data_IF_733926900681
#
_entry.id   IF_733926900681
#
_cell.length_a   1.000
_cell.length_b   1.000
_cell.length_c   1.000
_cell.angle_alpha   90.00
_cell.angle_beta   90.00
_cell.angle_gamma   90.00
#
_symmetry.space_group_name_H-M   'P 1'
#
loop_
_entity.id
_entity.type
_entity.pdbx_description
1 polymer ?
#
# COMPACT_ATOMS: atom_id res chain seq x y z
N UNK A 1 -1.06 -16.72 -27.82
CA UNK A 1 -0.81 -15.58 -27.08
C UNK A 1 -0.75 -16.45 -25.45
N UNK A 2 -0.35 -16.26 -24.71
CA UNK A 2 0.17 -17.17 -23.26
C UNK A 2 -1.21 -16.96 -22.23
N UNK A 3 -1.62 -17.71 -22.05
CA UNK A 3 -3.39 -17.68 -21.20
C UNK A 3 -2.61 -16.80 -19.96
N UNK A 4 -3.64 -15.84 -20.29
CA UNK A 4 -3.82 -15.40 -18.98
C UNK A 4 -4.18 -16.23 -17.65
N UNK A 5 -3.21 -15.82 -16.08
CA UNK A 5 -3.18 -16.18 -15.56
C UNK A 5 -4.18 -16.19 -14.40
N UNK A 6 -5.05 -16.28 -13.45
CA UNK A 6 -5.44 -15.84 -12.59
C UNK A 6 -4.57 -15.09 -11.44
N UNK A 7 -5.07 -13.65 -10.56
CA UNK A 7 -4.54 -13.29 -9.80
C UNK A 7 -4.35 -14.24 -8.34
N UNK A 8 -5.22 -14.69 -8.25
CA UNK A 8 -5.78 -15.65 -7.33
C UNK A 8 -4.66 -17.04 -7.53
N UNK A 9 -4.12 -17.36 -8.50
CA UNK A 9 -3.49 -18.74 -9.23
C UNK A 9 -1.85 -18.27 -8.69
N UNK A 10 -1.63 -16.92 -9.54
CA UNK A 10 -0.25 -16.13 -9.42
C UNK A 10 0.07 -16.23 -7.66
N UNK A 11 -1.14 -15.52 -7.02
CA UNK A 11 -0.56 -15.66 -5.34
C UNK A 11 -0.36 -17.20 -4.70
N UNK A 12 -1.64 -18.08 -5.21
CA UNK A 12 -0.92 -19.56 -4.54
C UNK A 12 0.32 -19.93 -4.82
N UNK A 13 0.49 -19.47 -5.84
CA UNK A 13 1.95 -20.38 -6.29
C UNK A 13 3.39 -19.54 -5.86
N UNK A 14 2.97 -18.22 -5.38
CA UNK A 14 4.35 -17.56 -5.33
C UNK A 14 5.24 -18.12 -4.68
N UNK A 15 6.34 -17.87 -5.14
CA UNK A 15 7.81 -18.09 -4.66
C UNK A 15 7.66 -20.34 -4.49
N UNK A 16 6.63 -20.80 -5.64
CA UNK A 16 7.08 -22.35 -5.51
C UNK A 16 8.88 -22.23 -6.03
N UNK A 17 9.19 -23.47 -5.43
CA UNK A 17 10.31 -23.76 -6.25
C UNK A 17 10.46 -24.03 -7.42
N UNK A 18 10.88 -23.36 -8.32
CA UNK A 18 11.29 -23.71 -9.92
C UNK A 18 12.92 -24.08 -10.19
N UNK A 19 13.45 -25.70 -9.82
CA UNK A 19 14.82 -26.08 -10.05
C UNK A 19 14.51 -26.91 -11.03
N UNK A 20 15.80 -27.00 -12.17
CA UNK A 20 15.59 -28.30 -12.86
C UNK A 20 16.62 -28.42 -12.31
N UNK A 21 16.44 -29.63 -11.46
CA UNK A 21 17.32 -30.58 -11.29
C UNK A 21 16.66 -31.87 -11.17
N UNK A 22 17.71 -32.92 -11.44
CA UNK A 22 16.87 -34.41 -11.75
C UNK A 22 16.63 -35.19 -10.68
N UNK A 23 16.60 -34.33 -9.32
CA UNK A 23 16.59 -35.19 -7.84
C UNK A 23 15.61 -34.49 -7.41
N UNK A 24 14.76 -33.53 -7.76
CA UNK A 24 13.60 -33.11 -7.31
C UNK A 24 13.41 -31.81 -6.66
N UNK A 25 12.37 -30.77 -6.54
CA UNK A 25 12.93 -29.81 -6.02
C UNK A 25 11.58 -29.25 -4.74
N UNK A 26 12.15 -28.60 -3.61
CA UNK A 26 11.00 -28.18 -2.37
C UNK A 26 10.31 -27.34 -2.94
N UNK A 27 9.39 -27.75 -2.53
CA UNK A 27 7.79 -27.06 -3.03
C UNK A 27 7.88 -25.70 -2.12
N UNK A 28 8.52 -25.46 -1.18
CA UNK A 28 8.94 -24.16 -0.57
C UNK A 28 10.10 -24.22 -0.77
N UNK A 29 10.65 -22.67 -1.19
CA UNK A 29 12.06 -22.16 -0.80
C UNK A 29 12.57 -22.27 0.43
N UNK A 30 13.65 -22.94 0.88
CA UNK A 30 14.48 -22.76 1.78
C UNK A 30 15.13 -21.52 2.43
N UNK A 31 15.08 -21.40 3.96
CA UNK A 31 14.91 -20.22 4.62
C UNK A 31 16.58 -20.08 4.49
N UNK A 32 17.19 -19.20 3.49
CA UNK A 32 18.77 -19.08 3.52
C UNK A 32 19.20 -17.81 4.65
N UNK A 33 20.06 -18.24 5.26
CA UNK A 33 20.42 -16.37 6.21
C UNK A 33 22.00 -16.21 5.67
N UNK A 34 22.57 -17.26 4.99
CA UNK A 34 23.81 -16.65 4.80
C UNK A 34 23.91 -15.15 4.24
N UNK A 35 24.86 -14.39 5.43
CA UNK A 35 24.87 -12.66 4.46
C UNK A 35 26.03 -13.07 2.83
N UNK A 36 26.82 -13.89 3.59
CA UNK A 36 28.10 -14.30 2.08
C UNK A 36 28.36 -15.43 1.73
N UNK A 37 28.50 -15.69 0.69
CA UNK A 37 28.83 -16.84 0.06
C UNK A 37 30.43 -17.25 -0.14
N UNK A 38 30.98 -18.35 0.14
CA UNK A 38 32.19 -18.13 -0.84
C UNK A 38 32.78 -19.26 -1.75
N UNK A 39 33.40 -19.04 -2.93
CA UNK A 39 33.78 -19.40 -4.04
C UNK A 39 34.75 -20.24 -4.44
N UNK A 40 34.77 -20.89 -5.00
CA UNK A 40 35.79 -21.74 -5.38
C UNK A 40 37.07 -20.82 -6.21
N UNK A 41 36.81 -20.03 -7.29
CA UNK A 41 37.77 -19.00 -7.57
C UNK A 41 37.22 -18.18 -8.62
N UNK A 42 38.01 -16.98 -9.07
CA UNK A 42 37.50 -15.93 -9.46
C UNK A 42 36.30 -15.95 -10.32
N UNK A 43 36.27 -16.91 -11.52
CA UNK A 43 35.01 -16.71 -12.47
C UNK A 43 34.08 -16.91 -11.83
N UNK A 44 33.67 -17.78 -10.78
CA UNK A 44 32.54 -18.29 -10.03
C UNK A 44 32.12 -16.67 -9.00
N UNK A 45 33.16 -16.34 -8.90
CA UNK A 45 32.81 -14.67 -8.15
C UNK A 45 31.94 -13.63 -9.10
N UNK A 46 32.81 -13.54 -10.19
CA UNK A 46 31.77 -13.32 -11.37
C UNK A 46 30.64 -13.55 -11.68
N UNK A 47 30.32 -14.55 -12.16
CA UNK A 47 28.76 -15.08 -12.61
C UNK A 47 28.24 -14.69 -11.53
N UNK A 48 28.75 -15.02 -10.25
CA UNK A 48 27.63 -14.88 -8.93
C UNK A 48 27.19 -13.03 -8.77
N UNK A 49 28.30 -12.39 -9.40
CA UNK A 49 28.45 -10.85 -9.02
C UNK A 49 27.22 -10.40 -10.30
N UNK A 50 27.13 -11.10 -11.50
CA UNK A 50 26.21 -10.91 -12.29
C UNK A 50 24.75 -11.32 -11.72
N UNK A 51 24.78 -12.92 -11.03
CA UNK A 51 23.35 -12.80 -10.65
C UNK A 51 23.08 -12.87 -9.33
N UNK A 52 23.64 -11.18 -8.78
CA UNK A 52 23.23 -11.06 -7.35
C UNK A 52 23.57 -12.07 -6.10
N UNK A 53 23.82 -12.79 -6.12
CA UNK A 53 23.88 -13.94 -4.92
C UNK A 53 25.22 -13.98 -4.50
N UNK A 54 26.15 -13.13 -4.64
CA UNK A 54 27.24 -13.04 -3.57
C UNK A 54 27.10 -12.04 -2.31
N UNK A 55 26.30 -11.42 -2.12
CA UNK A 55 26.31 -10.87 -0.80
C UNK A 55 24.96 -10.38 -0.35
N UNK A 56 24.29 -10.50 0.51
CA UNK A 56 23.08 -10.26 0.71
C UNK A 56 22.48 -8.90 0.58
N UNK A 57 22.65 -7.65 0.56
CA UNK A 57 22.90 -6.79 0.29
C UNK A 57 22.47 -6.52 -0.96
N UNK A 58 23.04 -7.33 -2.25
CA UNK A 58 23.03 -7.50 -3.33
C UNK A 58 21.87 -7.80 -3.93
N UNK A 59 21.16 -8.42 -2.94
CA UNK A 59 19.91 -9.44 -3.82
C UNK A 59 19.94 -10.95 -3.22
N UNK A 60 19.40 -12.03 -4.14
CA UNK A 60 19.42 -13.46 -4.03
C UNK A 60 18.63 -14.16 -2.82
N UNK A 61 18.46 -15.07 -2.90
CA UNK A 61 17.49 -15.55 -2.09
C UNK A 61 16.15 -15.68 -1.50
N UNK A 62 15.44 -15.45 -0.53
CA UNK A 62 14.57 -15.17 -0.20
C UNK A 62 13.80 -13.50 -0.48
N UNK A 63 14.52 -13.00 -0.56
CA UNK A 63 14.24 -11.58 -1.31
C UNK A 63 13.84 -11.55 -2.54
N UNK A 64 14.79 -12.12 -3.69
CA UNK A 64 14.65 -12.31 -4.79
C UNK A 64 12.90 -13.07 -5.54
N UNK A 65 13.21 -13.88 -4.79
CA UNK A 65 11.88 -14.68 -4.81
C UNK A 65 10.73 -13.82 -4.76
N UNK A 66 10.56 -13.05 -3.72
CA UNK A 66 9.37 -12.24 -3.56
C UNK A 66 9.44 -10.99 -4.26
N UNK A 67 10.23 -10.85 -4.73
CA UNK A 67 10.30 -9.68 -5.86
C UNK A 67 9.82 -10.72 -7.51
N UNK A 68 10.25 -11.49 -7.67
CA UNK A 68 10.09 -12.13 -8.68
C UNK A 68 8.22 -12.21 -8.99
N UNK A 69 7.72 -13.33 -7.66
CA UNK A 69 6.41 -12.88 -7.12
C UNK A 69 5.44 -11.39 -7.35
N UNK A 70 6.27 -10.83 -6.88
CA UNK A 70 5.68 -8.76 -6.92
C UNK A 70 5.61 -8.76 -8.59
N UNK A 71 6.46 -9.12 -9.59
CA UNK A 71 6.63 -9.09 -10.45
C UNK A 71 5.57 -9.59 -11.10
N UNK A 72 5.45 -10.69 -10.93
CA UNK A 72 4.71 -11.44 -11.59
C UNK A 72 3.26 -10.69 -11.62
N UNK A 73 2.84 -10.82 -10.31
CA UNK A 73 1.22 -10.15 -9.92
C UNK A 73 0.97 -8.53 -10.45
N UNK A 74 2.10 -7.89 -10.59
CA UNK A 74 1.74 -6.49 -10.89
C UNK A 74 2.26 -6.27 -12.63
N UNK A 75 2.65 -7.55 -13.21
CA UNK A 75 2.66 -7.42 -14.80
C UNK A 75 1.32 -7.39 -15.55
N UNK A 76 1.13 -6.44 -16.07
CA UNK A 76 -0.26 -5.92 -17.08
C UNK A 76 0.07 -6.40 -18.25
N UNK A 77 -0.91 -6.95 -18.43
CA UNK A 77 -1.21 -7.82 -20.23
C UNK A 77 -0.70 -7.42 -20.97
N UNK A 78 0.37 -7.76 -22.18
CA UNK A 78 0.43 -6.42 -23.15
C UNK A 78 1.35 -5.47 -22.75
N UNK A 79 1.95 -5.26 -21.75
CA UNK A 79 3.39 -4.69 -21.03
C UNK A 79 4.40 -5.37 -21.24
N UNK A 80 5.82 -4.65 -21.12
CA UNK A 80 7.01 -5.24 -20.15
C UNK A 80 6.64 -5.24 -18.63
N UNK A 81 7.19 -6.55 -18.14
CA UNK A 81 7.00 -6.69 -16.88
C UNK A 81 8.01 -5.67 -16.19
N UNK A 82 7.86 -5.27 -15.17
CA UNK A 82 8.20 -3.82 -14.04
C UNK A 82 9.84 -4.79 -13.64
N UNK A 83 10.72 -3.93 -12.78
CA UNK A 83 11.60 -4.63 -12.29
C UNK A 83 11.04 -3.82 -10.82
N UNK A 84 12.01 -4.91 -9.50
CA UNK A 84 11.47 -4.84 -8.21
C UNK A 84 12.55 -4.70 -7.34
N UNK A 85 12.33 -4.21 -6.18
CA UNK A 85 13.33 -4.23 -4.84
C UNK A 85 12.12 -4.52 -4.02
N UNK A 86 12.69 -5.43 -3.02
CA UNK A 86 12.10 -5.29 -1.75
C UNK A 86 12.93 -4.76 -0.48
N UNK A 87 12.43 -3.89 0.36
CA UNK A 87 12.74 -3.12 1.31
C UNK A 87 12.35 -3.18 2.57
N UNK A 88 13.01 -2.78 3.77
CA UNK A 88 12.89 -2.98 4.91
C UNK A 88 11.52 -2.60 5.81
N UNK A 89 10.54 -1.94 5.27
CA UNK A 89 9.44 -1.29 5.39
C UNK A 89 8.62 -0.65 3.68
N UNK A 90 7.54 0.05 3.76
CA UNK A 90 7.02 0.67 2.72
C UNK A 90 7.93 1.95 2.49
N UNK A 91 7.91 2.81 3.54
CA UNK A 91 8.59 3.85 4.01
C UNK A 91 10.05 3.97 3.43
N UNK A 92 11.12 2.83 3.12
CA UNK A 92 12.23 2.76 2.78
C UNK A 92 11.93 2.57 1.20
N UNK A 93 10.93 1.61 1.09
CA UNK A 93 10.32 2.04 -0.88
C UNK A 93 9.98 3.26 -0.93
N UNK A 94 9.18 4.05 -0.28
CA UNK A 94 9.07 5.26 -1.03
C UNK A 94 10.00 6.02 -0.78
N UNK A 95 11.25 6.39 0.12
CA UNK A 95 11.97 6.85 0.48
C UNK A 95 13.27 6.39 -1.24
N UNK A 96 13.37 5.56 -1.62
CA UNK A 96 14.08 4.92 -2.87
C UNK A 96 13.84 4.91 -3.88
N UNK A 97 11.88 5.29 -4.03
CA UNK A 97 11.48 5.63 -5.07
C UNK A 97 11.44 7.28 -5.60
N UNK A 98 11.54 7.97 -4.28
CA UNK A 98 11.96 9.76 -4.51
C UNK A 98 13.33 10.39 -4.42
N UNK A 99 14.16 8.91 -3.87
CA UNK A 99 15.18 9.11 -4.72
C UNK A 99 15.85 8.91 -5.75
N UNK A 100 15.28 8.22 -6.30
CA UNK A 100 15.56 7.78 -8.17
C UNK A 100 14.65 8.94 -9.12
N UNK A 101 14.02 9.42 -8.54
CA UNK A 101 12.91 10.33 -9.53
C UNK A 101 13.99 11.71 -9.57
N UNK A 102 13.57 12.37 -8.01
CA UNK A 102 14.37 13.40 -8.03
C UNK A 102 15.84 13.54 -8.36
N UNK A 103 15.93 14.83 -8.36
CA UNK A 103 17.35 15.46 -9.44
C UNK A 103 17.67 16.72 -9.19
N UNK A 104 18.08 17.64 -9.28
CA UNK A 104 18.49 18.82 -9.17
C UNK A 104 18.11 19.82 -10.00
N UNK A 105 17.37 19.44 -11.45
CA UNK A 105 16.89 20.27 -11.77
C UNK A 105 15.29 19.74 -12.00
N UNK A 106 14.75 18.41 -10.90
CA UNK A 106 13.78 18.17 -10.84
C UNK A 106 13.69 17.98 -9.12
N UNK A 107 13.78 18.41 -8.37
CA UNK A 107 13.68 18.38 -6.47
C UNK A 107 12.20 18.47 -6.39
N UNK A 108 10.88 18.79 -6.48
CA UNK A 108 9.87 19.16 -6.28
C UNK A 108 8.42 17.34 -6.14
N UNK A 109 8.57 17.72 -4.96
CA UNK A 109 7.42 16.49 -5.08
C UNK A 109 6.28 16.91 -4.91
N UNK A 110 4.97 16.42 -5.41
CA UNK A 110 3.92 16.89 -5.47
C UNK A 110 3.21 15.55 -4.60
N UNK A 111 2.48 15.67 -3.26
CA UNK A 111 2.12 14.71 -2.45
C UNK A 111 0.01 15.02 -2.58
N UNK A 112 -0.75 13.83 -2.96
CA UNK A 112 -1.93 13.93 -2.77
C UNK A 112 -2.37 13.54 -1.65
N UNK A 113 -2.94 14.91 -0.78
CA UNK A 113 -3.74 14.56 0.55
C UNK A 113 -5.30 14.30 0.42
N UNK A 114 -5.89 13.82 1.80
CA UNK A 114 -5.20 13.09 2.66
C UNK A 114 -4.86 11.65 2.44
N UNK A 115 -3.47 11.95 2.90
CA UNK A 115 -2.67 9.66 2.74
C UNK A 115 -1.97 9.93 3.96
N UNK A 116 -1.50 8.64 3.76
CA UNK A 116 -0.18 8.29 5.01
C UNK A 116 0.51 9.46 5.91
N UNK A 117 -0.18 9.29 7.51
CA UNK A 117 0.65 10.45 7.53
C UNK A 117 2.18 9.95 7.51
N UNK A 118 2.95 9.08 7.83
CA UNK A 118 4.37 8.88 7.28
C UNK A 118 4.78 9.27 6.03
N UNK A 119 4.29 9.39 4.92
CA UNK A 119 4.33 9.78 3.93
C UNK A 119 4.67 11.48 3.88
N UNK A 120 4.09 12.21 4.85
CA UNK A 120 4.16 13.51 5.08
C UNK A 120 5.26 13.61 6.06
N UNK A 121 5.50 13.37 6.28
CA UNK A 121 6.50 13.11 7.83
C UNK A 121 7.50 13.00 7.12
N UNK A 122 7.76 11.33 5.71
CA UNK A 122 9.53 11.26 5.61
C UNK A 122 9.71 12.43 4.45
N UNK A 123 8.93 12.73 3.65
CA UNK A 123 9.08 13.99 2.84
C UNK A 123 9.35 15.24 2.94
N UNK A 124 8.69 16.10 4.09
CA UNK A 124 8.88 17.08 4.71
C UNK A 124 9.80 17.52 5.42
N UNK A 125 10.00 16.14 6.61
CA UNK A 125 11.29 15.74 7.40
C UNK A 125 12.47 15.35 6.94
N UNK A 126 13.24 14.51 6.84
CA UNK A 126 14.07 13.90 6.47
C UNK A 126 14.60 13.92 4.78
N UNK A 127 13.78 13.95 3.86
CA UNK A 127 13.80 14.29 2.57
C UNK A 127 14.43 16.08 2.21
N UNK A 128 13.40 16.71 3.36
CA UNK A 128 13.29 17.88 3.22
C UNK A 128 14.66 18.23 3.64
N UNK A 129 15.04 18.10 4.30
CA UNK A 129 16.38 18.17 5.28
C UNK A 129 17.73 18.22 4.31
N UNK A 130 17.37 17.21 3.39
CA UNK A 130 17.97 16.95 2.21
C UNK A 130 18.23 17.57 0.77
N UNK A 131 17.20 18.69 0.81
CA UNK A 131 17.14 19.88 -0.20
C UNK A 131 15.92 19.00 -1.26
N UNK A 132 14.76 18.02 -0.62
CA UNK A 132 13.73 17.96 -1.34
C UNK A 132 12.50 18.92 -1.02
N UNK A 133 12.11 19.29 -2.15
CA UNK A 133 10.91 20.35 -1.78
C UNK A 133 9.59 19.60 -1.96
N UNK A 134 8.73 19.74 -1.14
CA UNK A 134 7.41 19.26 -0.86
C UNK A 134 6.20 20.21 -1.01
N UNK A 135 5.07 20.29 -2.29
CA UNK A 135 3.79 20.56 -2.38
C UNK A 135 2.48 19.34 -2.01
N UNK A 136 1.99 20.39 -1.40
CA UNK A 136 0.62 19.42 -1.42
C UNK A 136 -0.56 19.48 -2.18
N UNK A 137 -1.37 18.67 -2.37
CA UNK A 137 -2.87 18.90 -3.10
C UNK A 137 -4.03 18.27 -1.83
N UNK A 138 -4.25 19.33 -1.41
CA UNK A 138 -5.75 18.77 -0.84
C UNK A 138 -6.90 18.76 -1.55
N UNK A 139 -7.29 16.93 -1.14
CA UNK A 139 -8.85 16.63 -1.74
C UNK A 139 -9.55 17.50 -1.14
N UNK A 140 -10.91 17.76 -1.38
CA UNK A 140 -12.04 18.21 -0.63
C UNK A 140 -12.35 15.98 0.01
N UNK A 141 -12.78 17.07 1.43
CA UNK A 141 -12.89 15.56 2.19
C UNK A 141 -14.38 14.80 1.47
N UNK A 142 -15.46 15.56 0.77
CA UNK A 142 -16.34 14.78 -0.15
C UNK A 142 -15.76 13.75 -1.21
N UNK A 143 -14.37 14.09 -1.64
CA UNK A 143 -13.82 13.63 -2.80
C UNK A 143 -14.23 14.22 -3.91
N UNK A 144 -15.10 15.14 -3.48
CA UNK A 144 -15.42 15.83 -4.97
C UNK A 144 -14.05 16.72 -6.11
N UNK A 145 -14.89 17.42 -6.66
CA UNK A 145 -13.72 18.10 -7.91
C UNK A 145 -13.16 17.40 -9.20
N UNK A 146 -12.57 18.00 -9.71
CA UNK A 146 -11.56 16.75 -11.00
C UNK A 146 -10.64 16.84 -10.27
N UNK A 147 -9.88 15.57 -9.89
CA UNK A 147 -8.72 15.65 -9.38
C UNK A 147 -7.48 15.44 -10.05
N UNK A 148 -7.37 15.58 -11.59
CA UNK A 148 -6.57 15.92 -12.94
C UNK A 148 -6.62 16.96 -12.90
N UNK A 149 -7.71 18.20 -12.64
CA UNK A 149 -7.05 19.73 -12.43
C UNK A 149 -6.58 20.02 -11.25
N UNK A 150 -7.20 19.35 -10.31
CA UNK A 150 -6.79 19.60 -9.08
C UNK A 150 -4.80 19.57 -9.48
N UNK A 151 -4.66 18.57 -9.36
CA UNK A 151 -3.65 18.28 -9.52
C UNK A 151 -2.58 18.85 -10.03
N UNK A 152 -3.01 19.23 -11.72
CA UNK A 152 -2.46 20.02 -12.57
C UNK A 152 -2.69 21.33 -12.12
N UNK A 153 -3.12 21.97 -11.52
CA UNK A 153 -2.94 23.27 -10.74
C UNK A 153 -1.76 23.67 -10.23
N UNK A 154 -1.08 22.86 -9.50
CA UNK A 154 -0.16 22.44 -8.70
C UNK A 154 1.24 22.15 -9.35
N UNK A 155 1.09 21.36 -10.34
CA UNK A 155 2.39 20.99 -11.65
C UNK A 155 2.98 22.51 -11.47
N UNK A 156 4.29 21.79 -12.30
CA UNK A 156 5.33 22.69 -12.69
C UNK A 156 6.56 22.54 -13.49
N UNK A 157 7.30 22.37 -14.51
CA UNK A 157 8.39 21.91 -14.72
C UNK A 157 9.47 21.65 -13.73
N UNK A 158 9.44 21.99 -12.03
CA UNK A 158 10.79 21.68 -11.59
C UNK A 158 9.91 20.48 -10.31
N UNK A 159 8.92 19.46 -11.07
CA UNK A 159 8.40 18.92 -10.47
C UNK A 159 8.69 17.38 -10.95
N UNK A 160 9.53 16.70 -9.94
CA UNK A 160 9.71 15.24 -10.18
C UNK A 160 9.09 13.92 -10.06
N UNK A 161 8.21 13.90 -8.99
CA UNK A 161 6.95 13.27 -9.15
C UNK A 161 5.24 13.85 -8.53
N UNK A 162 4.59 13.10 -8.51
CA UNK A 162 3.47 13.11 -8.31
C UNK A 162 3.14 11.63 -6.97
N UNK A 163 3.14 11.92 -5.67
CA UNK A 163 2.81 10.67 -4.71
C UNK A 163 0.72 10.53 -4.41
N UNK A 164 1.02 9.50 -4.91
CA UNK A 164 -0.79 9.19 -5.15
C UNK A 164 -1.09 7.77 -4.26
N UNK A 165 -2.40 7.80 -3.08
CA UNK A 165 -2.25 6.62 -2.59
C UNK A 165 -3.73 6.71 -3.58
N UNK A 166 -3.95 5.12 -3.97
CA UNK A 166 -5.04 4.73 -4.68
C UNK A 166 -6.63 5.34 -3.42
N UNK A 167 -6.41 4.17 -2.48
CA UNK A 167 -7.76 4.83 -1.43
C UNK A 167 -6.59 5.76 -0.59
N UNK A 168 -7.21 6.67 0.22
CA UNK A 168 -6.47 7.60 0.83
C UNK A 168 -6.86 7.04 2.53
N UNK A 169 -5.90 7.16 3.16
CA UNK A 169 -6.13 6.96 4.60
C UNK A 169 -5.81 8.60 5.86
N UNK A 170 -7.39 9.04 6.15
CA UNK A 170 -7.92 7.47 6.68
C UNK A 170 -9.37 7.94 6.62
N UNK A 171 -9.50 8.76 5.42
CA UNK A 171 -10.87 8.56 4.84
C UNK A 171 -11.62 7.71 3.95
N UNK A 172 -10.46 6.96 3.42
CA UNK A 172 -10.66 5.77 2.98
C UNK A 172 -11.86 6.29 1.64
N UNK A 173 -11.49 7.66 0.69
CA UNK A 173 -11.89 8.26 -0.02
C UNK A 173 -10.67 7.31 -1.23
N UNK A 174 -11.87 7.86 -2.75
CA UNK A 174 -10.97 7.28 -3.87
C UNK A 174 -10.01 7.96 -5.01
N UNK A 175 -9.10 8.25 -5.29
CA UNK A 175 -8.51 8.68 -6.12
C UNK A 175 -8.60 8.37 -7.31
N UNK A 176 -9.07 9.55 -8.47
CA UNK A 176 -8.89 9.50 -10.00
C UNK A 176 -7.67 9.10 -10.17
N UNK A 177 -6.42 7.79 -9.64
CA UNK A 177 -5.55 7.92 -10.39
C UNK A 177 -5.24 8.32 -11.80
N UNK A 178 -5.67 7.29 -12.84
CA UNK A 178 -5.46 8.11 -14.03
C UNK A 178 -5.82 9.51 -14.68
N UNK A 179 -6.67 10.20 -14.08
CA UNK A 179 -6.67 11.99 -14.31
C UNK A 179 -5.47 12.42 -13.55
N UNK A 180 -5.20 11.92 -12.44
CA UNK A 180 -4.37 12.49 -11.82
C UNK A 180 -2.63 12.19 -12.34
N UNK A 181 -2.63 10.94 -13.08
CA UNK A 181 -0.92 10.53 -13.53
C UNK A 181 -1.06 11.36 -14.99
N UNK A 182 -2.24 11.07 -15.53
CA UNK A 182 -2.45 12.02 -17.54
C UNK A 182 -2.15 13.36 -16.61
N UNK A 183 -2.28 14.15 -15.88
CA UNK A 183 -1.54 15.57 -15.27
C UNK A 183 -0.48 15.39 -15.21
N UNK A 184 0.07 14.12 -14.60
CA UNK A 184 1.81 14.36 -14.07
C UNK A 184 2.39 14.51 -15.18
N UNK A 185 2.22 13.65 -16.21
CA UNK A 185 2.67 13.33 -17.31
C UNK A 185 3.05 14.42 -18.01
N UNK A 186 1.66 15.08 -18.14
CA UNK A 186 1.95 16.45 -19.00
C UNK A 186 2.88 17.53 -19.40
N UNK A 187 3.36 17.46 -17.68
CA UNK A 187 4.93 17.74 -17.15
C UNK A 187 5.75 17.26 -17.04
N UNK A 188 5.67 16.17 -17.24
CA UNK A 188 7.06 15.03 -17.25
C UNK A 188 7.29 14.65 -15.86
N UNK A 189 5.91 14.84 -15.14
CA UNK A 189 6.49 14.48 -13.62
C UNK A 189 6.31 12.84 -13.45
N UNK A 190 7.26 11.87 -12.49
CA UNK A 190 6.80 10.90 -12.44
C UNK A 190 5.75 10.09 -11.76
N UNK A 191 4.81 9.38 -11.71
CA UNK A 191 4.02 8.82 -10.99
C UNK A 191 4.05 7.73 -9.92
N UNK A 192 4.24 8.09 -8.70
CA UNK A 192 4.23 7.25 -7.50
C UNK A 192 3.41 7.39 -6.91
N UNK A 193 2.81 5.75 -7.15
CA UNK A 193 1.06 4.84 -6.49
C UNK A 193 1.69 4.37 -5.39
N UNK A 194 1.04 4.41 -4.27
CA UNK A 194 1.08 3.79 -2.87
C UNK A 194 0.11 2.78 -2.65
N UNK A 195 -0.12 1.73 -3.36
CA UNK A 195 -1.29 1.04 -3.81
C UNK A 195 -0.91 -0.59 -2.61
N UNK A 196 -0.70 0.02 -1.03
CA UNK A 196 -0.70 -0.82 -0.03
C UNK A 196 -2.56 -1.18 0.13
N UNK A 197 -2.90 -0.51 0.34
CA UNK A 197 -5.03 -0.41 0.24
C UNK A 197 -5.19 -1.04 -0.75
N UNK A 198 -4.63 -1.30 -2.03
CA UNK A 198 -5.12 -2.10 -2.96
C UNK A 198 -4.12 -2.71 -3.64
N UNK A 199 -3.96 -3.91 -3.00
CA UNK A 199 -2.97 -5.23 -3.65
C UNK A 199 -3.31 -5.23 -5.54
N UNK A 200 -2.12 -5.76 -5.85
CA UNK A 200 -2.38 -6.17 -7.47
C UNK A 200 -3.34 -6.70 -7.76
N UNK A 201 -4.11 -7.70 -7.01
CA UNK A 201 -5.41 -8.10 -7.65
C UNK A 201 -6.88 -7.81 -7.39
N UNK A 202 -6.48 -6.97 -6.49
CA UNK A 202 -7.60 -5.18 -6.91
C UNK A 202 -7.75 -4.00 -7.62
N UNK A 203 -6.36 -3.72 -7.59
CA UNK A 203 -5.84 -2.94 -8.84
C UNK A 203 -4.75 -2.95 -9.16
N UNK A 204 -4.28 -2.83 -10.64
CA UNK A 204 -2.94 -3.07 -11.03
C UNK A 204 -2.99 -1.74 -11.66
N UNK A 205 -1.27 -0.75 -10.60
CA UNK A 205 -1.72 0.58 -10.82
C UNK A 205 -0.78 0.91 -12.19
N UNK A 206 0.38 0.07 -12.50
CA UNK A 206 0.68 0.07 -13.72
C UNK A 206 0.04 0.69 -15.33
N UNK A 207 -1.62 -0.24 -14.89
CA UNK A 207 -2.71 -0.16 -16.06
C UNK A 207 -3.24 0.93 -15.86
N UNK A 208 -2.97 1.94 -14.94
CA UNK A 208 -3.43 3.21 -14.21
C UNK A 208 -2.58 4.51 -14.55
N UNK A 209 -1.34 4.22 -15.26
CA UNK A 209 -0.81 5.20 -15.46
C UNK A 209 0.48 5.51 -14.24
N UNK A 210 0.19 4.50 -13.56
CA UNK A 210 1.82 4.53 -12.40
C UNK A 210 3.35 4.22 -13.25
N UNK A 211 3.99 4.99 -13.00
CA UNK A 211 5.74 4.84 -13.33
C UNK A 211 5.96 3.89 -12.18
N UNK A 212 5.98 4.13 -10.90
CA UNK A 212 6.49 3.63 -9.59
C UNK A 212 5.05 2.93 -8.80
N UNK A 213 5.31 1.88 -8.02
CA UNK A 213 4.45 1.31 -7.49
C UNK A 213 4.93 1.06 -6.00
N UNK A 214 4.51 1.11 -5.18
CA UNK A 214 4.82 1.03 -3.42
C UNK A 214 3.43 0.01 -3.08
N UNK A 215 4.37 -1.00 -2.68
CA UNK A 215 3.29 -1.75 -1.38
C UNK A 215 4.20 -2.11 0.07
N UNK A 216 3.19 -1.76 1.07
CA UNK A 216 3.72 -2.12 2.40
C UNK A 216 3.37 -3.17 2.38
N UNK A 217 4.71 -4.34 2.36
CA UNK A 217 3.99 -5.57 2.76
C UNK A 217 3.96 -6.15 3.89
N UNK A 218 3.74 -5.16 4.98
CA UNK A 218 3.65 -4.94 6.45
C UNK A 218 1.97 -5.78 6.52
N UNK A 219 1.56 -5.14 5.62
CA UNK A 219 0.00 -4.94 5.57
C UNK A 219 -0.64 -6.22 4.54
N UNK A 220 -1.92 -5.76 3.89
CA UNK A 220 -2.48 -7.33 3.34
C UNK A 220 -1.76 -7.99 2.75
N UNK A 221 -0.38 -7.87 2.23
CA UNK A 221 0.17 -9.21 1.34
C UNK A 221 1.08 -9.85 2.53
N UNK A 222 1.51 -9.65 3.38
CA UNK A 222 1.86 -10.58 4.77
C UNK A 222 0.57 -10.85 5.67
N UNK A 223 0.02 -10.36 5.74
CA UNK A 223 -1.40 -10.00 6.18
C UNK A 223 -1.32 -10.84 7.85
N UNK A 224 -0.79 -11.39 8.63
CA UNK A 224 -0.52 -11.95 10.10
C UNK A 224 0.37 -11.31 10.82
N UNK A 225 0.77 -9.85 10.50
CA UNK A 225 0.89 -8.91 11.64
C UNK A 225 2.38 -9.25 12.03
N UNK A 226 3.55 -10.20 11.31
CA UNK A 226 4.54 -10.76 11.49
C UNK A 226 5.71 -10.35 10.84
N UNK A 227 5.36 -9.77 9.98
CA UNK A 227 6.08 -9.19 9.06
C UNK A 227 6.16 -7.78 8.60
N UNK A 228 7.78 -7.48 8.91
CA UNK A 228 7.38 -5.62 8.22
C UNK A 228 8.53 -5.64 7.08
N UNK A 229 8.23 -4.90 6.14
CA UNK A 229 8.33 -4.85 4.75
C UNK A 229 7.87 -4.34 3.66
N UNK A 230 8.53 -3.56 2.97
CA UNK A 230 8.21 -3.21 1.50
C UNK A 230 8.47 -3.87 0.25
N UNK A 231 7.79 -2.85 -1.19
CA UNK A 231 8.54 -3.37 -2.16
C UNK A 231 7.95 -1.93 -3.06
N UNK A 232 9.02 -1.64 -3.57
CA UNK A 232 9.18 -0.86 -4.73
C UNK A 232 8.97 -1.55 -6.60
N UNK A 233 8.23 -1.20 -7.23
CA UNK A 233 8.28 -1.92 -8.58
C UNK A 233 8.08 -0.31 -9.87
N UNK A 234 9.24 -0.41 -10.38
CA UNK A 234 9.21 0.14 -11.42
C UNK A 234 9.02 -0.13 -12.90
N UNK A 235 7.91 0.53 -13.63
CA UNK A 235 8.05 0.11 -15.30
C UNK A 235 9.00 0.23 -15.41
N UNK A 236 9.72 -0.47 -16.55
CA UNK A 236 10.80 -1.03 -17.29
C UNK A 236 11.47 -0.33 -18.29
N UNK A 237 9.86 0.54 -18.91
CA UNK A 237 10.15 1.52 -19.83
C UNK A 237 10.67 3.12 -19.27
N UNK A 238 10.75 3.05 -18.19
CA UNK A 238 11.21 4.28 -16.97
C UNK A 238 12.73 4.77 -17.04
N UNK A 239 13.12 5.47 -16.88
CA UNK A 239 14.78 5.59 -16.93
C UNK A 239 15.26 5.43 -15.39
N UNK A 240 14.67 5.40 -14.56
CA UNK A 240 14.94 5.29 -13.21
C UNK A 240 14.83 3.58 -13.25
N UNK A 241 14.44 3.00 -13.85
CA UNK A 241 14.53 1.48 -13.63
C UNK A 241 16.08 0.80 -13.77
N UNK A 242 16.73 1.39 -14.39
CA UNK A 242 17.85 1.38 -14.51
C UNK A 242 19.04 1.36 -13.71
N UNK A 243 18.37 2.64 -12.73
CA UNK A 243 19.34 2.75 -11.57
C UNK A 243 18.86 1.85 -10.27
N UNK A 244 17.76 1.60 -9.90
CA UNK A 244 17.03 0.38 -9.32
C UNK A 244 17.67 -0.52 -8.44
N UNK A 245 18.64 -1.60 -8.65
CA UNK A 245 19.49 -2.15 -8.24
C UNK A 245 20.90 -1.52 -7.73
N UNK A 246 21.05 -0.58 -7.88
CA UNK A 246 22.53 -0.12 -7.86
C UNK A 246 22.07 1.12 -6.35
N UNK A 247 20.97 1.73 -6.67
CA UNK A 247 20.40 2.90 -5.25
C UNK A 247 19.96 1.86 -3.88
N UNK A 248 19.44 0.62 -4.51
CA UNK A 248 19.17 0.20 -3.45
C UNK A 248 19.85 -1.06 -2.40
N UNK A 249 21.12 -0.95 -3.23
CA UNK A 249 22.31 -1.68 -2.90
C UNK A 249 22.94 -0.43 -1.66
N UNK A 250 23.15 0.72 -2.41
CA UNK A 250 23.76 1.53 -1.41
C UNK A 250 23.56 2.03 -0.48
N UNK A 251 21.55 2.53 -0.60
CA UNK A 251 21.33 3.05 0.73
C UNK A 251 20.64 2.10 1.38
N UNK A 252 20.84 0.55 1.30
CA UNK A 252 20.80 -0.53 2.27
C UNK A 252 19.35 -0.77 2.72
N UNK A 253 18.54 -0.58 2.08
CA UNK A 253 17.04 -0.60 2.35
C UNK A 253 16.45 -1.77 1.86
N UNK A 254 17.20 -3.08 2.80
CA UNK A 254 17.04 -4.48 1.85
C UNK A 254 15.95 -4.94 2.78
N UNK A 255 15.43 -6.03 2.46
CA UNK A 255 14.33 -7.01 3.15
C UNK A 255 15.53 -7.85 4.01
N UNK A 256 14.66 -8.65 5.52
CA UNK A 256 15.93 -9.50 5.97
C UNK A 256 15.26 -11.43 4.93
N UNK A 257 15.95 -12.05 5.34
CA UNK A 257 15.67 -13.44 4.13
C UNK A 257 14.10 -14.12 4.99
N UNK A 258 14.26 -13.92 6.23
CA UNK A 258 12.91 -14.50 7.40
C UNK A 258 12.02 -13.39 7.22
N UNK A 259 11.81 -12.21 7.01
CA UNK A 259 10.60 -10.84 6.63
C UNK A 259 9.87 -11.77 5.38
N UNK A 260 11.17 -12.05 4.25
CA UNK A 260 10.93 -12.28 2.86
C UNK A 260 10.58 -13.74 2.88
N UNK A 261 10.89 -14.64 3.63
CA UNK A 261 9.96 -16.09 3.60
C UNK A 261 8.50 -15.61 4.29
N UNK A 262 8.41 -15.02 4.91
CA UNK A 262 6.98 -15.22 5.77
C UNK A 262 5.92 -13.91 4.91
N UNK A 263 6.85 -12.72 4.11
CA UNK A 263 5.95 -12.47 3.32
C UNK A 263 5.26 -13.01 2.07
N UNK A 264 6.44 -14.08 1.80
CA UNK A 264 5.95 -15.40 0.35
C UNK A 264 5.00 -15.72 1.27
N UNK A 265 5.06 -16.68 2.22
CA UNK A 265 4.07 -17.27 3.08
C UNK A 265 2.54 -17.19 3.03
N UNK A 266 2.53 -15.49 3.79
CA UNK A 266 1.63 -15.05 3.24
C UNK A 266 1.23 -14.61 2.15
N UNK A 267 1.60 -14.46 1.10
CA UNK A 267 0.98 -13.65 -0.04
C UNK A 267 0.55 -15.29 -0.46
N UNK A 268 0.64 -16.67 -0.39
CA UNK A 268 0.28 -17.37 -1.26
C UNK A 268 -1.46 -17.71 -0.91
N UNK A 269 -2.09 -16.92 0.04
CA UNK A 269 -3.14 -16.77 0.52
C UNK A 269 -3.84 -15.50 0.18
N UNK A 270 -2.87 -14.26 -0.09
CA UNK A 270 -3.66 -13.05 -0.02
C UNK A 270 -4.87 -12.64 -0.97
N UNK A 271 -4.66 -12.99 -1.82
CA UNK A 271 -5.73 -13.06 -2.91
C UNK A 271 -7.41 -13.65 -1.96
N UNK A 272 -7.12 -14.19 -1.69
CA UNK A 272 -8.37 -15.15 -0.70
C UNK A 272 -8.55 -14.45 0.84
N UNK A 273 -7.62 -13.96 1.35
CA UNK A 273 -8.05 -13.46 2.32
C UNK A 273 -8.80 -11.88 2.00
N UNK A 274 -8.09 -11.66 1.02
CA UNK A 274 -8.49 -9.60 0.55
C UNK A 274 -9.62 -9.69 -0.05
N UNK A 275 -10.48 -11.17 -0.75
CA UNK A 275 -11.51 -11.16 -1.35
C UNK A 275 -12.51 -11.33 -0.09
N UNK A 276 -11.97 -12.05 0.93
CA UNK A 276 -12.74 -12.31 2.28
C UNK A 276 -13.17 -11.19 2.88
N UNK A 277 -11.92 -10.26 3.45
CA UNK A 277 -12.14 -9.06 4.11
C UNK A 277 -12.63 -7.79 3.32
N UNK A 278 -12.72 -8.02 1.82
CA UNK A 278 -13.48 -6.63 1.19
C UNK A 278 -15.15 -6.97 0.94
N UNK A 279 -15.36 -8.60 0.92
CA UNK A 279 -16.59 -8.98 1.27
C UNK A 279 -17.34 -8.20 2.70
N UNK A 280 -16.49 -8.62 3.28
CA UNK A 280 -17.12 -8.32 5.25
C UNK A 280 -16.89 -6.63 5.31
N UNK A 281 -15.71 -6.15 4.50
CA UNK A 281 -15.80 -4.80 4.39
C UNK A 281 -17.17 -3.62 4.05
N UNK A 282 -17.85 -4.65 2.64
CA UNK A 282 -19.06 -4.08 1.80
C UNK A 282 -20.03 -4.19 2.69
N UNK A 283 -20.18 -5.48 3.43
CA UNK A 283 -21.34 -5.93 4.26
C UNK A 283 -21.11 -5.24 5.55
N UNK A 284 -20.01 -4.68 6.50
CA UNK A 284 -20.03 -3.25 7.20
C UNK A 284 -20.36 -2.13 6.96
N UNK A 285 -19.76 -1.78 5.66
CA UNK A 285 -20.26 -0.37 5.16
C UNK A 285 -21.89 -0.05 4.88
N UNK A 286 -22.35 -1.34 4.60
CA UNK A 286 -24.18 -1.55 4.79
C UNK A 286 -24.59 -1.41 5.91
N UNK A 287 -24.43 -2.35 6.61
CA UNK A 287 -24.70 -2.48 8.01
C UNK A 287 -24.95 -0.81 8.85
N UNK A 288 -23.04 -0.23 8.61
CA UNK A 288 -23.28 1.28 9.18
C UNK A 288 -23.58 2.23 8.47
N UNK A 289 -24.45 1.89 7.60
CA UNK A 289 -24.70 3.31 6.94
C UNK A 289 -26.34 3.75 6.96
N UNK A 290 -27.09 3.02 7.75
CA UNK A 290 -28.38 3.39 8.41
C UNK A 290 -27.88 3.67 10.03
N UNK A 291 -26.88 3.62 10.97
CA UNK A 291 -26.74 4.20 12.33
C UNK A 291 -26.98 5.36 12.78
N UNK A 292 -27.66 5.63 13.20
CA UNK A 292 -28.11 7.16 14.01
C UNK A 292 -26.63 7.51 14.73
N UNK A 293 -25.70 7.36 15.55
CA UNK A 293 -24.78 6.83 15.82
C UNK A 293 -23.69 7.55 15.30
N UNK A 294 -23.99 7.36 14.01
CA UNK A 294 -22.63 7.88 13.32
C UNK A 294 -23.22 9.04 11.95
N UNK A 295 -21.99 9.68 11.83
CA UNK A 295 -22.14 11.47 11.14
C UNK A 295 -22.22 10.61 9.63
N UNK A 296 -21.18 9.73 9.45
CA UNK A 296 -20.36 9.36 8.20
C UNK A 296 -19.90 8.02 8.06
N UNK A 297 -20.58 7.08 7.28
CA UNK A 297 -19.43 5.86 6.74
C UNK A 297 -18.28 6.38 5.27
N UNK A 298 -17.60 5.78 5.45
CA UNK A 298 -16.36 6.07 4.48
C UNK A 298 -15.78 4.88 4.05
N UNK A 299 -16.30 4.65 2.75
CA UNK A 299 -16.00 3.18 2.07
C UNK A 299 -15.97 3.72 0.78
N UNK A 300 -14.84 3.08 -0.35
CA UNK A 300 -15.17 3.46 -2.06
C UNK A 300 -16.44 2.86 -2.51
N UNK A 301 -16.77 3.77 -2.51
CA UNK A 301 -18.33 3.49 -4.00
C UNK A 301 -19.57 4.68 -2.50
N UNK A 302 -19.43 4.39 -1.25
CA UNK A 302 -20.75 4.97 -0.58
C UNK A 302 -20.73 6.64 -0.83
N UNK A 303 -19.48 7.30 -1.21
CA UNK A 303 -19.76 9.04 -1.47
C UNK A 303 -20.71 9.53 -2.22
N UNK A 304 -21.41 9.16 -3.00
CA UNK A 304 -22.42 9.08 -4.10
C UNK A 304 -22.20 8.83 -5.49
N UNK A 305 -23.26 8.99 -6.76
CA UNK A 305 -22.97 8.90 -7.55
C UNK A 305 -21.82 9.06 -8.25
N UNK A 306 -20.69 9.78 -7.99
CA UNK A 306 -19.40 10.08 -9.04
C UNK A 306 -18.60 9.05 -8.40
N UNK A 307 -18.58 9.15 -7.02
CA UNK A 307 -17.62 8.25 -5.94
C UNK A 307 -18.01 6.24 -6.62
N UNK A 308 -18.90 6.27 -6.39
CA UNK A 308 -19.59 5.03 -6.50
C UNK A 308 -19.65 4.33 -8.76
N UNK A 309 -19.46 5.31 -9.30
CA UNK A 309 -18.59 5.16 -10.59
C UNK A 309 -17.08 4.78 -11.06
N UNK A 310 -16.64 5.73 -10.11
CA UNK A 310 -15.10 5.98 -10.03
C UNK A 310 -15.19 4.40 -9.33
N UNK A 311 -15.52 3.85 -7.99
CA UNK A 311 -15.45 2.40 -8.01
C UNK A 311 -15.38 1.45 -8.34
N UNK A 312 -16.73 1.33 -9.30
CA UNK A 312 -16.66 0.50 -10.54
C UNK A 312 -16.03 0.51 -11.42
N UNK A 313 -15.28 1.44 -11.74
CA UNK A 313 -14.60 1.45 -13.38
C UNK A 313 -13.51 0.98 -12.71
N UNK A 314 -12.41 1.70 -11.02
CA UNK A 314 -10.93 1.33 -10.95
C UNK A 314 -10.94 0.30 -10.08
N UNK A 315 -11.88 -0.18 -9.43
CA UNK A 315 -12.04 -1.29 -8.12
C UNK A 315 -13.30 -2.36 -8.69
N UNK A 316 -13.47 -3.17 -9.83
CA UNK A 316 -14.39 -4.14 -10.08
C UNK A 316 -14.15 -5.63 -9.47
N UNK A 317 -13.25 -5.67 -8.75
CA UNK A 317 -12.89 -7.03 -8.31
C UNK A 317 -13.06 -6.74 -6.49
N UNK A 318 -13.30 -6.18 -6.08
CA UNK A 318 -13.69 -5.20 -4.49
C UNK A 318 -13.08 -4.31 -4.09
N UNK A 319 -13.80 -3.57 -3.39
CA UNK A 319 -13.33 -2.26 -2.39
C UNK A 319 -12.44 -2.17 -1.72
N UNK A 320 -11.56 -2.99 -1.51
CA UNK A 320 -10.87 -2.83 -0.40
C UNK A 320 -11.35 -3.73 1.14
N UNK A 321 -10.38 -3.77 1.80
CA UNK A 321 -10.55 -4.43 3.58
C UNK A 321 -10.68 -3.13 4.26
N UNK A 322 -9.99 -1.83 3.98
CA UNK A 322 -10.60 -0.84 4.58
C UNK A 322 -11.52 -0.23 4.82
N UNK A 323 -12.39 0.53 6.23
CA UNK A 323 -13.06 1.28 6.14
C UNK A 323 -13.03 2.61 7.23
N UNK A 324 -13.76 3.48 6.85
CA UNK A 324 -13.52 4.23 8.40
C UNK A 324 -15.00 4.74 8.78
N UNK A 325 -15.53 4.88 10.16
CA UNK A 325 -16.55 5.51 10.23
C UNK A 325 -16.42 6.86 11.30
N UNK A 326 -17.65 7.69 11.59
CA UNK A 326 -16.98 9.08 12.04
C UNK A 326 -18.74 9.64 13.16
N UNK A 327 -17.95 8.72 14.39
CA UNK A 327 -18.92 9.34 15.12
C UNK A 327 -19.61 10.55 15.82
N UNK A 328 -20.94 10.74 16.05
CA UNK A 328 -21.79 12.03 16.10
C UNK A 328 -20.68 12.59 17.66
N UNK A 329 -20.65 11.47 18.51
CA UNK A 329 -20.04 12.03 19.89
C UNK A 329 -18.80 12.44 19.82
N UNK A 330 -18.34 12.60 19.00
CA UNK A 330 -16.49 13.02 18.40
C UNK A 330 -15.92 12.41 19.33
N UNK A 331 -14.84 12.72 19.68
CA UNK A 331 -13.42 12.02 20.50
C UNK A 331 -14.00 11.11 21.89
N UNK A 332 -15.04 11.48 22.91
CA UNK A 332 -15.85 10.69 23.40
C UNK A 332 -16.68 9.55 23.24
N UNK A 333 -17.21 9.82 22.20
CA UNK A 333 -18.38 8.59 21.29
C UNK A 333 -16.87 7.55 20.91
N UNK A 334 -16.11 7.83 20.68
CA UNK A 334 -14.59 6.92 20.02
C UNK A 334 -14.02 6.38 20.93
N UNK A 335 -13.68 6.79 21.98
CA UNK A 335 -13.55 6.33 23.14
C UNK A 335 -14.53 5.02 23.57
N UNK A 336 -15.48 5.45 23.76
CA UNK A 336 -16.51 4.70 23.96
C UNK A 336 -16.86 3.35 23.28
N UNK A 337 -16.78 3.66 21.92
CA UNK A 337 -16.80 2.64 20.92
C UNK A 337 -15.79 1.56 20.84
N UNK A 338 -14.23 2.28 21.12
CA UNK A 338 -13.11 1.49 21.27
C UNK A 338 -13.07 0.41 22.36
N UNK A 339 -13.44 1.38 23.65
CA UNK A 339 -13.97 0.42 24.91
C UNK A 339 -14.78 -0.61 25.00
N UNK A 340 -16.02 -0.20 23.99
CA UNK A 340 -17.31 -1.59 23.95
C UNK A 340 -17.07 -2.67 23.33
N UNK A 341 -15.45 -2.91 22.53
CA UNK A 341 -15.05 -3.86 21.42
C UNK A 341 -14.61 -4.65 22.86
N UNK A 342 -15.06 -6.05 22.36
CA UNK A 342 -14.61 -7.39 23.04
C UNK A 342 -13.35 -8.15 22.65
N UNK A 343 -13.60 -8.70 21.40
CA UNK A 343 -12.59 -9.19 20.27
C UNK A 343 -11.58 -8.44 19.64
N UNK A 344 -12.16 -7.34 18.84
CA UNK A 344 -11.41 -6.49 18.08
C UNK A 344 -10.66 -5.83 18.71
N UNK A 345 -9.62 -5.68 18.44
CA UNK A 345 -8.35 -4.82 19.14
C UNK A 345 -8.10 -3.46 18.60
N UNK A 346 -7.67 -2.71 19.14
CA UNK A 346 -7.12 -1.48 19.36
C UNK A 346 -5.87 -1.32 18.85
N UNK A 347 -5.18 -1.29 17.18
CA UNK A 347 -3.90 -1.16 16.84
C UNK A 347 -3.56 -0.41 15.72
N UNK A 348 -2.76 0.22 15.98
CA UNK A 348 -2.03 1.18 14.89
C UNK A 348 -1.49 0.32 13.49
N UNK A 349 -2.02 -0.57 13.15
CA UNK A 349 -1.71 -1.21 12.00
C UNK A 349 -3.01 -1.54 11.01
N UNK A 350 -2.83 -2.45 10.08
CA UNK A 350 -4.09 -3.02 9.16
C UNK A 350 -3.69 -4.03 8.26
N UNK A 351 -4.43 -4.79 7.86
CA UNK A 351 -4.51 -5.66 7.04
C UNK A 351 -4.05 -7.30 7.50
N UNK A 352 -4.36 -7.16 8.60
CA UNK A 352 -4.11 -8.53 9.16
C UNK A 352 -5.45 -9.52 9.01
N UNK A 353 -5.73 -10.81 9.13
CA UNK A 353 -6.68 -12.10 9.10
C UNK A 353 -7.81 -11.30 10.38
N UNK A 354 -7.14 -11.04 10.88
CA UNK A 354 -8.45 -10.64 12.24
C UNK A 354 -8.53 -8.42 12.29
N UNK A 355 -9.79 -8.59 12.40
CA UNK A 355 -10.47 -7.55 12.04
C UNK A 355 -9.57 -6.56 13.80
N UNK A 356 -9.32 -4.92 13.43
CA UNK A 356 -8.70 -4.19 14.32
C UNK A 356 -9.33 -2.87 13.83
N UNK A 357 -9.13 -1.97 15.09
CA UNK A 357 -9.52 -0.96 15.06
C UNK A 357 -8.20 0.42 15.06
N UNK A 358 -8.30 1.39 14.59
CA UNK A 358 -7.51 2.37 14.87
C UNK A 358 -7.96 4.10 15.15
N UNK A 359 -7.09 4.37 16.08
CA UNK A 359 -7.94 5.76 15.97
C UNK A 359 -7.08 6.56 15.48
N UNK A 360 -7.03 7.13 14.09
CA UNK A 360 -6.08 8.51 13.82
C UNK A 360 -5.77 9.43 14.13
N UNK A 361 -6.59 10.22 14.87
CA UNK A 361 -6.07 11.19 15.51
C UNK A 361 -4.97 11.23 16.78
N UNK A 362 -4.56 9.94 17.48
CA UNK A 362 -3.89 9.60 17.96
C UNK A 362 -2.75 8.34 17.80
N UNK A 363 -3.12 8.22 16.15
CA UNK A 363 -2.06 6.96 15.85
C UNK A 363 -1.27 7.85 14.53
N UNK A 364 -1.48 7.57 13.38
CA UNK A 364 -1.07 8.12 12.07
C UNK A 364 -1.46 9.70 11.93
N UNK A 365 -2.12 10.42 12.18
CA UNK A 365 -2.29 11.57 12.28
C UNK A 365 -2.03 12.76 13.35
N UNK A 366 -1.21 11.80 14.22
CA UNK A 366 -1.12 12.98 15.22
C UNK A 366 -0.24 13.76 15.39
N UNK A 367 0.63 13.81 14.85
CA UNK A 367 1.62 15.14 14.15
C UNK A 367 0.77 15.97 13.91
N UNK A 368 -0.08 15.85 13.22
CA UNK A 368 -1.10 17.57 12.61
C UNK A 368 -1.86 17.85 13.83
N UNK A 369 -1.97 19.07 13.98
CA UNK A 369 -2.83 19.93 14.66
C UNK A 369 -4.21 19.42 14.96
N UNK A 370 -4.95 19.58 15.87
CA UNK A 370 -6.65 19.75 15.62
C UNK A 370 -6.81 20.56 14.35
N UNK A 371 -6.45 22.04 14.07
CA UNK A 371 -6.92 22.54 12.79
C UNK A 371 -6.40 21.93 11.57
N UNK A 372 -5.57 21.43 11.19
CA UNK A 372 -4.96 20.94 10.06
C UNK A 372 -5.84 19.82 10.09
N UNK A 373 -6.14 18.32 11.00
CA UNK A 373 -6.74 17.46 11.20
C UNK A 373 -8.14 17.48 10.26
N UNK A 374 -8.95 18.90 11.20
CA UNK A 374 -10.44 19.42 10.44
C UNK A 374 -10.02 19.68 9.36
N UNK A 375 -9.06 20.28 8.66
CA UNK A 375 -9.05 20.90 7.60
C UNK A 375 -9.20 19.78 6.08
N UNK A 376 -8.61 18.52 6.58
CA UNK A 376 -8.36 17.35 6.01
C UNK A 376 -9.50 16.89 6.32
N UNK A 377 -11.06 16.95 6.85
CA UNK A 377 -12.06 16.26 7.22
C UNK A 377 -11.86 14.88 8.15
N UNK A 378 -10.74 14.83 8.74
CA UNK A 378 -10.63 14.19 10.37
C UNK A 378 -11.07 14.87 11.36
N UNK A 379 -11.82 13.99 11.53
CA UNK A 379 -12.71 14.44 12.82
C UNK A 379 -12.09 13.96 14.22
N UNK A 380 -12.68 14.09 15.30
CA UNK A 380 -12.30 13.66 16.06
C UNK A 380 -13.20 12.41 16.67
N UNK A 381 -14.31 11.97 16.13
CA UNK A 381 -14.97 11.04 15.96
C UNK A 381 -14.73 9.78 14.98
N UNK A 382 -13.39 10.24 14.53
CA UNK A 382 -13.36 9.25 13.12
C UNK A 382 -12.08 7.90 13.58
N UNK A 383 -13.00 6.94 13.49
CA UNK A 383 -12.50 5.64 13.83
C UNK A 383 -12.05 4.86 12.36
N UNK A 384 -10.82 4.39 11.86
CA UNK A 384 -10.94 3.33 11.22
C UNK A 384 -10.64 2.28 11.54
N UNK A 385 -11.28 1.25 10.70
CA UNK A 385 -11.29 -0.30 10.86
C UNK A 385 -10.73 -1.26 9.43
N UNK A 386 -9.78 -1.98 9.45
CA UNK A 386 -9.42 -2.97 8.85
C UNK A 386 -9.67 -3.96 9.05
N UNK A 387 -10.54 -4.58 8.20
CA UNK A 387 -11.35 -5.51 8.09
C UNK A 387 -11.18 -6.90 8.09
N UNK A 388 -10.81 -8.06 8.99
CA UNK A 388 -10.68 -9.18 8.88
C UNK A 388 -11.54 -10.75 8.19
N UNK A 389 -10.96 -11.78 8.46
CA UNK A 389 -11.98 -12.74 7.19
C UNK A 389 -12.64 -13.85 8.48
N UNK A 390 -13.06 -12.73 9.58
CA UNK A 390 -14.21 -13.02 10.40
C UNK A 390 -15.65 -13.54 9.96
N UNK A 391 -16.52 -14.46 10.45
CA UNK A 391 -17.56 -14.55 10.23
C UNK A 391 -18.39 -13.13 10.23
N UNK A 392 -19.05 -12.57 9.59
CA UNK A 392 -19.54 -11.23 9.28
C UNK A 392 -20.76 -11.24 10.48
N UNK A 393 -21.82 -11.99 11.13
CA UNK A 393 -22.32 -11.41 11.71
C UNK A 393 -21.91 -11.47 13.18
N UNK A 394 -20.94 -12.11 13.34
CA UNK A 394 -20.12 -11.85 14.40
C UNK A 394 -19.36 -10.41 14.81
N UNK A 395 -18.86 -10.13 13.33
CA UNK A 395 -18.25 -9.04 13.62
C UNK A 395 -19.42 -7.41 13.59
N UNK A 396 -21.00 -7.75 13.30
CA UNK A 396 -21.95 -6.86 12.75
C UNK A 396 -22.57 -7.10 14.76
N UNK A 397 -22.27 -8.19 15.05
CA UNK A 397 -22.98 -8.03 16.47
C UNK A 397 -21.82 -7.65 17.70
N UNK A 398 -20.43 -7.74 17.62
CA UNK A 398 -19.62 -6.82 18.18
C UNK A 398 -19.89 -5.38 17.69
N UNK A 399 -19.72 -4.90 17.00
CA UNK A 399 -19.49 -3.75 16.26
C UNK A 399 -21.14 -2.74 16.85
N UNK A 400 -22.41 -3.53 17.00
CA UNK A 400 -23.42 -3.15 17.33
C UNK A 400 -23.81 -3.15 18.90
N UNK A 401 -22.94 -3.76 19.96
CA UNK A 401 -22.73 -3.66 21.09
C UNK A 401 -21.90 -2.45 21.55
N UNK A 402 -20.41 -2.05 20.45
CA UNK A 402 -20.07 -1.15 20.66
C UNK A 402 -20.54 0.51 20.34
N UNK A 403 -21.46 0.09 19.38
CA UNK A 403 -22.14 1.18 18.92
C UNK A 403 -22.98 1.92 20.22
N UNK A 404 -23.80 0.52 20.79
CA UNK A 404 -24.53 1.16 21.51
C UNK A 404 -23.74 1.94 23.05
N UNK A 405 -22.37 0.86 23.20
CA UNK A 405 -22.02 1.73 24.26
C UNK A 405 -21.07 3.10 23.91
N UNK A 406 -20.99 3.55 22.34
CA UNK A 406 -20.85 4.85 22.37
C UNK A 406 -22.11 5.92 22.43
N UNK A 407 -23.38 5.34 22.45
CA UNK A 407 -24.63 5.97 22.43
C UNK A 407 -24.69 6.63 23.46
N UNK A 408 -24.52 5.80 24.77
CA UNK A 408 -24.62 5.84 26.26
C UNK A 408 -23.43 7.08 26.89
N UNK A 409 -22.43 7.07 26.47
CA UNK A 409 -21.59 7.91 26.89
C UNK A 409 -21.00 9.19 26.08
#
# INVERSE_FOLDING_TARGET
MARRVDPSTSTARAGLGVGDTGDGVDLVAPLSLASVRAYADLPSVDEAMEGRDTYRRYGGGNPQRLEEAMIELETVPGRAAPVARVTSSGQAALLLATTLVAGPSRSRIVVVRPCYGGTDSLLAGPLGNLGLRVSTVDLPPDGGGNHGELVAATLGPDVAAVVIEVITNPLIGLNDVPAMADAAHDVGAAVIVDSTFTPPFLFQAFGHGADLVIHSLTKHLAGHSDVMGGVLLIDSGHAASDWLDANARLLGANLAPFDAWLALRGLRTAALRVERCSENATALATFFADRPELRAVHYPGVHGARDAALAERLLPRGRGAMLSIDLRGGGNAADAFIRGLDGIRLAPSLGDVATTVSYPASTSHRALSPQQRAALGITDGLVRISVGIEHIDDLKAEFDSALIAAAAG
#
